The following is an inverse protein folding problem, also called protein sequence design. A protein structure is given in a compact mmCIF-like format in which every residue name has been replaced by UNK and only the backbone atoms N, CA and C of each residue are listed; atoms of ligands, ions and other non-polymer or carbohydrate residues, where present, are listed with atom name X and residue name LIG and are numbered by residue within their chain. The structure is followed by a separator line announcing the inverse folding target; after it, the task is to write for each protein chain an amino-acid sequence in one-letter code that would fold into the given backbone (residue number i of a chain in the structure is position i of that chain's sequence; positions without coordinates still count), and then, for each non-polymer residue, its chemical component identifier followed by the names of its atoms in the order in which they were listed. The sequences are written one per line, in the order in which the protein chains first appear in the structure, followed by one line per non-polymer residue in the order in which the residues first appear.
data_IF_957388135248
#
_entry.id   IF_957388135248
#
_cell.length_a   1.000
_cell.length_b   1.000
_cell.length_c   1.000
_cell.angle_alpha   90.00
_cell.angle_beta   90.00
_cell.angle_gamma   90.00
#
_symmetry.space_group_name_H-M   'P 1'
#
loop_
_entity.id
_entity.type
_entity.pdbx_description
1 polymer ?
#
# COMPACT_ATOMS: atom_id res chain seq x y z
N UNK A 1 -44.12 -0.45 15.99
CA UNK A 1 -43.10 -0.83 14.71
C UNK A 1 -41.96 -0.71 14.98
N UNK A 2 -41.17 -2.22 15.28
CA UNK A 2 -39.96 -2.54 14.18
C UNK A 2 -39.55 -1.85 13.69
N UNK A 3 -38.45 -1.57 14.20
CA UNK A 3 -36.85 -1.38 13.43
C UNK A 3 -36.05 -2.50 14.36
N UNK A 4 -36.95 -3.67 13.98
CA UNK A 4 -35.95 -5.00 14.09
C UNK A 4 -35.73 -5.39 12.50
N UNK A 5 -34.39 -4.61 11.50
CA UNK A 5 -34.30 -4.49 10.43
C UNK A 5 -32.77 -3.95 9.95
N UNK A 6 -31.99 -4.74 10.39
CA UNK A 6 -30.71 -4.86 9.97
C UNK A 6 -30.28 -5.81 10.33
N UNK A 7 -30.15 -7.06 9.97
CA UNK A 7 -29.27 -8.40 10.07
C UNK A 7 -27.54 -7.69 9.16
N UNK A 8 -27.43 -6.67 8.94
CA UNK A 8 -26.15 -6.36 7.67
C UNK A 8 -24.90 -6.66 8.60
N UNK A 9 -25.61 -6.22 10.08
CA UNK A 9 -24.14 -5.84 11.00
C UNK A 9 -23.03 -7.46 12.06
N UNK A 10 -23.43 -8.23 10.53
CA UNK A 10 -22.35 -9.17 11.30
C UNK A 10 -21.36 -9.68 10.08
N UNK A 11 -20.78 -9.65 9.29
CA UNK A 11 -19.42 -9.76 9.15
C UNK A 11 -18.66 -9.30 10.02
N UNK A 12 -17.95 -9.87 10.99
CA UNK A 12 -17.30 -9.62 12.06
C UNK A 12 -15.99 -9.77 11.85
N UNK A 13 -15.24 -8.75 11.29
CA UNK A 13 -14.22 -8.89 10.66
C UNK A 13 -13.21 -8.48 12.15
N UNK A 14 -13.17 -9.46 12.67
CA UNK A 14 -12.16 -9.22 13.33
C UNK A 14 -10.23 -8.28 13.49
N UNK A 15 -10.51 -7.38 13.76
CA UNK A 15 -9.93 -6.23 13.43
C UNK A 15 -7.71 -7.06 14.00
N UNK A 16 -8.09 -8.09 15.07
CA UNK A 16 -6.56 -8.77 15.52
C UNK A 16 -6.62 -10.14 13.96
N UNK A 17 -7.55 -10.64 13.59
CA UNK A 17 -6.98 -11.28 12.82
C UNK A 17 -6.85 -10.74 11.69
N UNK A 18 -7.69 -9.71 11.02
CA UNK A 18 -7.87 -8.78 10.31
C UNK A 18 -6.06 -8.20 9.94
N UNK A 19 -5.43 -7.58 11.45
CA UNK A 19 -4.18 -7.39 10.77
C UNK A 19 -3.23 -8.07 11.42
N UNK A 20 -3.56 -9.55 11.60
CA UNK A 20 -2.57 -10.76 11.51
C UNK A 20 -2.36 -11.07 10.07
N UNK A 21 -3.39 -11.22 9.43
CA UNK A 21 -3.11 -11.40 7.91
C UNK A 21 -2.34 -10.24 6.85
N UNK A 22 -2.87 -9.13 7.35
CA UNK A 22 -1.79 -7.76 6.55
C UNK A 22 -0.97 -8.20 6.87
N UNK A 23 -0.18 -8.37 8.08
CA UNK A 23 1.36 -8.28 8.50
C UNK A 23 2.13 -10.00 8.15
N UNK A 24 0.98 -10.86 7.78
CA UNK A 24 1.57 -12.13 7.64
C UNK A 24 2.81 -12.49 6.56
N UNK A 25 2.69 -11.52 5.76
CA UNK A 25 3.31 -11.64 4.28
C UNK A 25 4.61 -11.27 4.91
N UNK A 26 5.54 -10.22 5.31
CA UNK A 26 6.26 -9.38 5.87
C UNK A 26 7.38 -10.44 6.14
N UNK A 27 8.51 -10.08 5.49
CA UNK A 27 9.84 -10.29 5.64
C UNK A 27 10.88 -9.38 6.72
N UNK A 28 11.78 -9.70 7.57
CA UNK A 28 12.95 -8.45 7.95
C UNK A 28 12.95 -7.64 7.21
N UNK A 29 13.52 -6.67 7.52
CA UNK A 29 14.21 -5.21 6.56
C UNK A 29 13.14 -5.46 5.04
N UNK A 30 11.80 -5.79 5.01
CA UNK A 30 11.16 -5.24 3.89
C UNK A 30 10.63 -4.43 4.49
N UNK A 31 10.17 -3.17 3.31
CA UNK A 31 9.10 -1.92 3.46
C UNK A 31 8.01 -2.42 3.49
N UNK A 32 7.26 -1.67 4.32
CA UNK A 32 5.77 -1.62 4.72
C UNK A 32 5.39 -1.81 3.50
N UNK A 33 4.06 -2.30 3.29
CA UNK A 33 3.50 -2.74 1.41
C UNK A 33 2.32 -1.44 1.85
N UNK A 34 1.73 -1.17 0.59
CA UNK A 34 1.08 0.31 0.49
C UNK A 34 -0.23 0.07 1.03
N UNK A 35 -1.12 -0.76 1.05
CA UNK A 35 -2.02 -1.75 2.02
C UNK A 35 -2.24 -1.59 3.68
N UNK A 36 -0.41 -1.80 3.91
CA UNK A 36 -0.57 -1.86 5.30
C UNK A 36 0.11 -0.41 5.53
N UNK A 37 0.85 0.24 5.18
CA UNK A 37 0.54 2.06 5.40
C UNK A 37 -0.45 2.78 5.59
N UNK A 38 -1.57 2.63 4.52
CA UNK A 38 -3.13 3.08 4.38
C UNK A 38 -3.96 2.71 5.64
N UNK A 39 -3.87 1.59 5.92
CA UNK A 39 -4.61 0.65 7.08
C UNK A 39 -3.48 1.33 8.73
N UNK A 40 -2.37 1.64 8.35
CA UNK A 40 -2.35 2.57 9.90
C UNK A 40 -2.46 3.81 9.88
N UNK A 41 -2.44 4.32 8.55
CA UNK A 41 -2.72 5.74 8.71
C UNK A 41 -4.12 5.75 8.72
N UNK A 42 -5.57 4.98 8.19
CA UNK A 42 -6.52 5.25 8.88
C UNK A 42 -6.82 5.09 10.46
N UNK A 43 -6.02 4.06 10.85
CA UNK A 43 -6.30 3.43 12.30
C UNK A 43 -5.89 4.66 13.02
N UNK A 44 -4.67 5.41 12.91
CA UNK A 44 -3.99 6.49 13.36
C UNK A 44 -5.07 7.64 13.39
N UNK A 45 -5.82 8.11 12.03
CA UNK A 45 -6.94 8.76 11.76
C UNK A 45 -8.10 8.44 12.44
N UNK A 46 -8.30 7.67 12.91
CA UNK A 46 -9.80 7.29 14.07
C UNK A 46 -8.93 7.61 15.57
N UNK A 47 -8.04 7.71 15.60
CA UNK A 47 -7.50 8.53 17.08
C UNK A 47 -6.71 6.99 17.96
N UNK A 48 -6.38 5.89 17.06
CA UNK A 48 -5.90 5.24 17.78
C UNK A 48 -4.45 5.58 18.53
N UNK A 49 -3.78 4.84 19.16
CA UNK A 49 -2.43 5.56 19.38
C UNK A 49 -1.29 4.77 18.67
N UNK A 50 0.06 5.42 18.32
CA UNK A 50 1.12 4.41 17.37
C UNK A 50 1.50 3.51 18.15
N UNK A 51 1.40 3.20 19.29
CA UNK A 51 1.78 2.18 20.06
C UNK A 51 0.52 1.04 19.84
N UNK A 52 -0.83 0.84 19.95
CA UNK A 52 -1.40 0.40 19.81
C UNK A 52 -1.58 -0.49 18.45
N UNK A 53 -1.40 0.73 17.42
CA UNK A 53 -0.98 -0.33 16.06
C UNK A 53 0.34 -0.77 16.06
N UNK A 54 1.08 -0.16 16.16
CA UNK A 54 2.48 -0.80 16.19
C UNK A 54 2.05 -2.62 16.92
N UNK A 55 1.69 -2.40 18.17
CA UNK A 55 1.29 -3.97 18.47
C UNK A 55 0.31 -4.96 17.52
N UNK A 56 -0.50 -4.00 17.07
CA UNK A 56 -1.45 -4.83 16.58
C UNK A 56 -0.80 -5.02 14.97
N UNK A 57 0.00 -4.37 14.38
CA UNK A 57 0.38 -5.12 13.07
C UNK A 57 2.10 -5.83 13.22
N UNK A 58 2.97 -6.02 14.41
CA UNK A 58 3.88 -6.28 15.20
C UNK A 58 5.35 -5.57 13.95
N UNK A 59 4.70 -4.13 14.04
CA UNK A 59 5.44 -3.33 13.53
C UNK A 59 6.25 -2.14 14.25
N UNK A 60 7.33 -1.66 14.62
CA UNK A 60 7.76 -1.03 15.65
C UNK A 60 7.10 0.06 15.63
N UNK A 61 7.25 1.32 16.42
CA UNK A 61 6.90 2.45 16.76
C UNK A 61 7.10 3.50 15.32
N UNK A 62 8.83 3.39 15.36
CA UNK A 62 9.65 4.06 14.05
C UNK A 62 8.56 4.16 12.88
N UNK A 63 8.62 2.60 12.68
CA UNK A 63 8.15 2.36 11.06
C UNK A 63 6.48 2.76 11.20
N UNK A 64 5.89 3.20 12.46
CA UNK A 64 4.37 3.28 12.00
C UNK A 64 4.43 5.19 11.85
N UNK A 65 5.65 5.44 12.66
CA UNK A 65 6.11 6.92 13.05
C UNK A 65 6.27 6.89 11.06
N UNK A 66 6.90 6.75 10.98
CA UNK A 66 7.39 6.57 9.08
C UNK A 66 6.41 6.71 8.50
N UNK A 67 5.16 5.69 8.05
CA UNK A 67 4.04 5.57 7.78
C UNK A 67 3.72 6.58 7.57
N UNK A 68 3.30 7.20 8.68
CA UNK A 68 2.33 8.48 8.80
C UNK A 68 3.15 9.61 8.13
N UNK A 69 4.94 9.68 8.52
CA UNK A 69 5.50 10.78 7.78
C UNK A 69 5.43 10.93 6.20
N UNK A 70 5.20 9.66 6.01
CA UNK A 70 5.35 9.44 4.59
C UNK A 70 3.96 10.30 4.03
N UNK A 71 3.24 9.62 4.19
CA UNK A 71 2.14 10.10 4.06
C UNK A 71 1.85 11.75 3.61
N UNK A 72 1.61 12.03 5.04
CA UNK A 72 2.02 13.35 5.09
C UNK A 72 3.21 14.50 4.40
N UNK A 73 4.32 13.77 3.64
CA UNK A 73 5.21 14.36 3.08
C UNK A 73 5.05 14.18 1.39
N UNK A 74 4.12 13.49 1.08
CA UNK A 74 4.21 12.43 0.10
C UNK A 74 2.56 12.18 -1.20
N UNK A 75 1.44 12.30 0.02
CA UNK A 75 0.44 12.02 -0.21
C UNK A 75 0.03 10.67 -0.71
N UNK A 76 0.99 9.77 -0.39
CA UNK A 76 0.89 8.29 -1.64
C UNK A 76 1.55 7.73 -0.16
N UNK A 77 0.87 5.96 -0.57
CA UNK A 77 1.32 5.24 -0.19
C UNK A 77 2.65 3.87 -0.18
N UNK A 78 2.87 4.18 -1.69
CA UNK A 78 3.69 3.60 -2.41
C UNK A 78 4.76 3.96 -2.14
N UNK A 79 6.32 3.05 -2.36
CA UNK A 79 7.17 3.20 -1.95
C UNK A 79 7.74 4.01 -3.09
N UNK A 80 8.86 5.08 -2.25
CA UNK A 80 9.38 5.73 -3.87
C UNK A 80 10.76 5.34 -3.89
N UNK A 81 11.33 5.22 -5.43
CA UNK A 81 12.69 4.66 -5.75
C UNK A 81 13.49 5.30 -4.55
N UNK A 82 14.72 4.36 -4.12
CA UNK A 82 15.65 4.58 -3.58
C UNK A 82 16.64 5.60 -3.63
N UNK A 83 17.09 6.84 -3.15
CA UNK A 83 18.15 7.64 -3.52
C UNK A 83 19.27 7.20 -4.00
N UNK A 84 20.05 7.48 -4.73
CA UNK A 84 21.42 6.94 -4.90
C UNK A 84 21.60 5.79 -5.89
N UNK A 85 21.21 5.47 -7.04
CA UNK A 85 21.04 4.30 -7.99
C UNK A 85 20.64 5.18 -9.23
N UNK A 86 21.62 5.49 -10.32
CA UNK A 86 21.51 6.34 -11.17
C UNK A 86 20.81 5.66 -12.21
N UNK A 87 20.08 5.97 -12.88
CA UNK A 87 18.88 5.41 -13.87
C UNK A 87 19.14 4.63 -14.78
N UNK A 88 18.84 3.16 -14.91
CA UNK A 88 19.92 2.12 -15.51
C UNK A 88 19.68 3.11 -17.27
N UNK A 89 18.58 3.43 -17.48
CA UNK A 89 18.22 3.44 -18.59
C UNK A 89 18.17 5.44 -19.06
N UNK A 90 18.59 6.17 -19.77
CA UNK A 90 18.19 7.44 -20.28
C UNK A 90 16.72 7.39 -20.55
N UNK A 91 15.94 8.84 -20.54
CA UNK A 91 15.17 8.97 -20.46
C UNK A 91 14.80 8.68 -22.58
N UNK A 92 16.20 8.97 -23.10
CA UNK A 92 15.76 8.71 -24.26
C UNK A 92 15.39 7.24 -24.93
N UNK A 93 16.26 6.18 -24.33
CA UNK A 93 15.84 4.65 -24.33
C UNK A 93 14.81 4.37 -23.72
N UNK A 94 13.84 4.87 -22.55
CA UNK A 94 12.65 4.37 -22.01
C UNK A 94 11.51 5.20 -23.28
N UNK A 95 11.69 6.51 -23.85
CA UNK A 95 10.59 6.56 -24.54
C UNK A 95 11.09 5.97 -25.84
N UNK A 96 12.33 5.27 -26.19
CA UNK A 96 12.30 4.57 -27.44
C UNK A 96 11.81 3.20 -27.51
N UNK A 97 11.93 2.30 -26.47
CA UNK A 97 11.43 0.96 -25.98
C UNK A 97 9.70 1.24 -25.56
N UNK A 98 9.38 1.90 -25.32
CA UNK A 98 7.84 2.62 -25.37
C UNK A 98 7.59 2.82 -26.58
N UNK A 99 8.09 3.17 -27.50
CA UNK A 99 7.73 3.34 -28.81
C UNK A 99 7.48 2.07 -29.94
N UNK A 100 8.62 1.33 -29.42
CA UNK A 100 8.59 0.05 -30.01
C UNK A 100 7.58 -0.99 -29.55
N UNK A 101 7.37 -1.13 -28.07
CA UNK A 101 6.08 -1.94 -27.47
C UNK A 101 4.75 -1.51 -28.00
N UNK A 102 4.77 -0.39 -28.02
CA UNK A 102 3.29 0.72 -28.85
C UNK A 102 3.07 -0.03 -30.34
N UNK A 103 4.34 -0.22 -31.30
CA UNK A 103 4.27 -0.09 -32.65
C UNK A 103 4.09 -1.72 -32.72
N UNK A 104 4.16 -2.57 -31.60
CA UNK A 104 4.31 -4.11 -31.71
C UNK A 104 2.88 -4.26 -31.41
N UNK A 105 2.41 -3.52 -30.44
CA UNK A 105 1.02 -4.05 -29.94
C UNK A 105 0.08 -3.37 -31.20
N UNK A 106 0.22 -2.42 -31.67
CA UNK A 106 -0.37 -2.03 -33.32
C UNK A 106 -0.32 -3.07 -34.12
N UNK A 107 0.78 -3.90 -34.07
CA UNK A 107 0.93 -5.64 -35.42
C UNK A 107 0.26 -6.55 -35.02
N UNK A 108 -0.19 -6.53 -33.52
CA UNK A 108 -0.68 -7.80 -32.99
C UNK A 108 -2.41 -7.92 -32.81
N UNK A 109 -2.78 -6.65 -33.50
CA UNK A 109 -4.69 -6.37 -33.61
C UNK A 109 -4.91 -7.54 -34.94
N UNK A 110 -5.14 -8.67 -34.66
CA UNK A 110 -5.97 -8.95 -36.36
C UNK A 110 -7.25 -8.79 -36.22
N UNK A 111 -7.77 -7.88 -36.39
CA UNK A 111 -8.77 -7.03 -36.65
C UNK A 111 -8.92 -6.07 -37.76
N UNK A 112 -8.24 -5.77 -38.37
CA UNK A 112 -7.79 -5.24 -39.63
C UNK A 112 -7.68 -5.77 -40.75
#
# INVERSE_FOLDING_TARGET
MIFDLLPFLAMTLDLADFAAKMASRRQPNQELSPELRATICTLIATGRTQREVGELFRVSKKAVQGAVQHFETHESFHSRPRSGRPEVLTRREELYILTLINVTNLSLDPSC
#
